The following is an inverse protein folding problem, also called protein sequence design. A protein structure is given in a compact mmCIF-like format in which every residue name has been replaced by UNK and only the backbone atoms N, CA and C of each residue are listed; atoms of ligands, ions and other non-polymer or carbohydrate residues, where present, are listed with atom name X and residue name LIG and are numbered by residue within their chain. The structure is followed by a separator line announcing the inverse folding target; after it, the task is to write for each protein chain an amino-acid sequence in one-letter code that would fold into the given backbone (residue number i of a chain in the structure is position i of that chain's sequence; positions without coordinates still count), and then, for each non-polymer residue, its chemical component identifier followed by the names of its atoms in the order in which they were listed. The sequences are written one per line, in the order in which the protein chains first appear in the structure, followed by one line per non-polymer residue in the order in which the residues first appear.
data_IF_000599860307
#
_entry.id   IF_000599860307
#
_cell.length_a   1.000
_cell.length_b   1.000
_cell.length_c   1.000
_cell.angle_alpha   90.00
_cell.angle_beta   90.00
_cell.angle_gamma   90.00
#
_symmetry.space_group_name_H-M   'P 1'
#
loop_
_entity.id
_entity.type
_entity.pdbx_description
1 polymer ?
#
# COMPACT_ATOMS: atom_id res chain seq x y z
N UNK A 1 17.50 -9.09 -5.40
CA UNK A 1 16.29 -9.19 -4.60
C UNK A 1 15.18 -8.01 -4.95
N UNK A 2 13.56 -8.06 -5.28
CA UNK A 2 12.66 -7.31 -5.96
C UNK A 2 12.67 -6.19 -4.69
N UNK A 3 12.85 -4.96 -4.95
CA UNK A 3 12.44 -3.85 -4.20
C UNK A 3 11.29 -3.87 -3.57
N UNK A 4 10.72 -4.06 -2.76
CA UNK A 4 9.79 -3.32 -2.16
C UNK A 4 8.97 -1.68 -2.57
N UNK A 5 7.64 -1.95 -2.83
CA UNK A 5 6.98 -0.69 -3.74
C UNK A 5 5.79 -0.68 -2.70
N UNK A 6 5.56 1.03 -2.74
CA UNK A 6 4.22 1.35 -2.43
C UNK A 6 2.57 0.58 -1.93
N UNK A 7 2.68 0.36 -0.82
CA UNK A 7 1.12 -0.26 -0.84
C UNK A 7 1.53 -1.92 -0.12
N UNK A 8 2.96 -2.57 -0.30
CA UNK A 8 3.86 -3.68 0.21
C UNK A 8 3.20 -4.17 1.84
N UNK A 9 2.91 -5.36 1.95
CA UNK A 9 2.68 -5.46 3.36
C UNK A 9 3.95 -6.21 3.62
N UNK A 10 4.02 -5.76 4.42
CA UNK A 10 5.76 -6.31 5.20
C UNK A 10 5.47 -6.60 6.86
N UNK A 11 6.74 -7.24 7.38
CA UNK A 11 6.73 -7.75 8.73
C UNK A 11 8.26 -6.81 9.19
N UNK A 12 8.32 -6.13 10.54
CA UNK A 12 10.19 -6.10 10.96
C UNK A 12 10.51 -7.61 10.94
N UNK A 13 11.99 -7.42 10.78
CA UNK A 13 12.84 -8.31 10.56
C UNK A 13 14.01 -8.02 11.93
N UNK A 14 13.69 -6.32 12.43
CA UNK A 14 14.69 -5.95 13.16
C UNK A 14 13.77 -5.07 13.96
N UNK A 15 14.55 -4.43 15.06
CA UNK A 15 13.70 -3.45 15.55
C UNK A 15 13.96 -1.97 15.49
N UNK A 16 12.81 -1.43 15.66
CA UNK A 16 12.79 0.04 14.92
C UNK A 16 12.01 1.16 15.60
N UNK A 17 12.89 2.02 16.24
CA UNK A 17 12.59 3.08 17.32
C UNK A 17 11.40 4.29 16.72
N UNK A 18 10.98 4.13 17.51
CA UNK A 18 9.57 5.24 17.27
C UNK A 18 9.58 6.59 17.49
N UNK A 19 8.80 7.45 17.23
CA UNK A 19 8.99 8.62 17.47
C UNK A 19 8.57 9.42 19.26
N UNK A 20 7.58 8.09 19.50
CA UNK A 20 6.97 8.36 20.86
C UNK A 20 8.31 8.19 21.94
N UNK A 21 9.50 7.64 21.54
CA UNK A 21 10.13 7.05 22.44
C UNK A 21 10.04 5.47 22.24
N UNK A 22 9.24 4.75 22.00
CA UNK A 22 8.95 3.16 21.84
C UNK A 22 9.85 2.52 21.43
N UNK A 23 9.63 1.34 21.02
CA UNK A 23 10.06 0.06 20.16
C UNK A 23 9.41 -0.67 19.42
N UNK A 24 9.13 -0.73 18.20
CA UNK A 24 8.63 -1.71 17.33
C UNK A 24 9.41 -2.91 17.64
N UNK A 25 9.29 -3.88 18.05
CA UNK A 25 9.58 -5.28 17.90
C UNK A 25 10.01 -6.36 16.40
N UNK A 26 10.72 -7.08 16.06
CA UNK A 26 10.78 -8.16 14.86
C UNK A 26 9.32 -8.67 14.91
N UNK A 27 8.67 -9.18 13.61
CA UNK A 27 7.32 -9.38 13.69
C UNK A 27 6.54 -8.63 13.59
N UNK A 28 6.95 -7.24 14.45
CA UNK A 28 5.37 -5.79 14.40
C UNK A 28 5.20 -6.34 12.72
N UNK A 29 3.90 -5.82 12.35
CA UNK A 29 3.23 -5.84 10.98
C UNK A 29 3.76 -4.26 10.72
N UNK A 30 3.49 -4.18 8.88
CA UNK A 30 3.83 -2.78 8.40
C UNK A 30 3.26 -2.92 7.18
N UNK A 31 3.09 -1.52 6.62
CA UNK A 31 2.63 -1.40 5.47
C UNK A 31 3.35 -0.43 4.48
N UNK A 32 3.95 -0.71 3.31
CA UNK A 32 4.75 0.64 2.72
C UNK A 32 3.91 2.15 2.20
N UNK A 33 4.25 2.88 2.95
CA UNK A 33 3.52 4.09 2.71
C UNK A 33 4.35 4.97 1.69
N UNK A 34 5.46 4.88 2.07
CA UNK A 34 6.36 5.69 1.19
C UNK A 34 8.14 5.07 0.51
N UNK A 35 8.30 5.19 -0.81
CA UNK A 35 9.45 5.02 -1.16
C UNK A 35 10.15 5.76 -1.26
N UNK A 36 11.53 5.82 -0.51
CA UNK A 36 12.48 6.60 -0.77
C UNK A 36 13.92 6.35 -1.43
N UNK A 37 14.24 7.17 -2.66
CA UNK A 37 15.80 7.32 -3.71
C UNK A 37 15.42 5.07 -3.75
N UNK A 38 14.51 5.15 -4.85
CA UNK A 38 14.15 4.63 -5.29
C UNK A 38 14.43 2.75 -4.74
N UNK A 39 13.77 2.70 -3.61
CA UNK A 39 13.85 2.09 -2.63
C UNK A 39 15.31 1.39 -1.51
N UNK A 40 16.19 2.78 -1.30
CA UNK A 40 17.20 3.04 -0.26
C UNK A 40 16.87 2.37 1.05
N UNK A 41 15.43 3.35 0.69
CA UNK A 41 14.53 3.61 2.37
C UNK A 41 13.42 3.40 2.44
N UNK A 42 12.59 3.38 3.56
CA UNK A 42 11.17 3.12 3.14
C UNK A 42 10.34 3.98 4.27
N UNK A 43 9.49 5.12 4.66
CA UNK A 43 8.28 5.36 4.99
C UNK A 43 7.38 3.93 5.36
N UNK A 44 7.21 3.85 6.87
CA UNK A 44 6.73 2.21 6.86
C UNK A 44 5.56 3.14 8.06
N UNK A 45 3.67 2.45 7.91
CA UNK A 45 3.25 2.40 8.64
C UNK A 45 3.12 1.31 9.95
N UNK A 46 3.61 1.49 11.10
CA UNK A 46 3.61 0.30 11.97
C UNK A 46 2.31 -0.03 12.69
N UNK A 47 1.74 -1.11 12.80
CA UNK A 47 0.76 -1.79 13.48
C UNK A 47 0.69 -2.43 14.63
N UNK A 48 -0.12 -1.86 15.38
CA UNK A 48 0.00 -2.58 16.79
C UNK A 48 -1.45 -3.67 17.25
N UNK A 49 -1.85 -3.65 17.83
CA UNK A 49 -3.00 -4.64 18.07
C UNK A 49 -4.26 -4.36 17.56
N UNK A 50 -5.58 -5.18 17.20
CA UNK A 50 -6.65 -5.04 17.28
C UNK A 50 -7.46 -4.31 18.59
N UNK A 51 -8.12 -3.39 18.22
CA UNK A 51 -8.06 -2.46 19.13
C UNK A 51 -9.80 -1.57 18.68
N UNK A 52 -10.82 -1.29 19.88
CA UNK A 52 -11.91 -0.36 19.68
C UNK A 52 -11.94 0.50 20.25
N UNK A 53 -12.39 1.97 19.82
CA UNK A 53 -12.60 3.37 20.42
C UNK A 53 -13.59 3.30 21.52
N UNK A 54 -13.08 3.21 22.73
CA UNK A 54 -14.47 3.80 23.77
C UNK A 54 -15.13 5.40 23.78
N UNK A 55 -16.03 5.58 24.49
CA UNK A 55 -16.38 6.89 24.25
C UNK A 55 -15.32 7.61 24.88
N UNK A 56 -14.46 7.83 25.57
CA UNK A 56 -13.90 8.55 26.10
C UNK A 56 -12.52 8.56 24.87
N UNK A 57 -12.12 7.99 24.11
CA UNK A 57 -11.16 8.07 23.67
C UNK A 57 -9.77 7.42 23.66
N UNK A 58 -10.27 6.51 24.29
CA UNK A 58 -8.79 5.32 25.01
C UNK A 58 -9.50 4.60 24.01
N UNK A 59 -8.11 3.41 23.19
CA UNK A 59 -8.24 2.67 22.82
C UNK A 59 -8.10 0.93 23.36
N UNK A 60 -9.06 -0.11 23.67
CA UNK A 60 -9.21 -0.98 24.37
C UNK A 60 -9.15 -2.12 23.68
N UNK A 61 -8.07 -3.00 24.06
CA UNK A 61 -7.96 -4.54 23.26
C UNK A 61 -9.15 -5.01 22.35
N UNK A 62 -9.22 -5.46 21.09
CA UNK A 62 -10.36 -6.46 20.71
C UNK A 62 -9.77 -7.35 20.10
N UNK A 63 -10.92 -7.90 19.38
CA UNK A 63 -10.64 -9.34 18.47
C UNK A 63 -11.15 -8.40 16.69
N UNK A 64 -10.52 -8.71 15.89
CA UNK A 64 -10.76 -8.29 14.31
C UNK A 64 -12.22 -8.82 13.82
N UNK A 65 -12.79 -10.03 14.63
CA UNK A 65 -14.33 -9.68 14.13
C UNK A 65 -15.47 -8.98 14.95
N UNK A 66 -14.93 -8.56 15.68
CA UNK A 66 -15.69 -7.73 16.37
C UNK A 66 -16.15 -6.35 16.06
N UNK A 67 -17.47 -5.29 16.29
CA UNK A 67 -18.17 -4.26 15.12
C UNK A 67 -16.98 -3.57 15.65
N UNK A 68 -16.24 -2.59 14.78
CA UNK A 68 -15.97 -1.13 15.29
C UNK A 68 -14.65 -1.53 15.52
N UNK A 69 -14.23 -3.09 15.57
CA UNK A 69 -12.67 -3.03 15.94
C UNK A 69 -11.62 -2.57 14.42
N UNK A 70 -10.76 -1.94 14.63
CA UNK A 70 -9.71 -1.93 13.46
C UNK A 70 -8.23 -1.93 13.97
N UNK A 71 -7.41 -2.39 13.34
CA UNK A 71 -5.37 -2.02 14.03
C UNK A 71 -5.09 -0.72 14.19
N UNK A 72 -4.87 -0.81 15.25
CA UNK A 72 -4.27 0.23 15.88
C UNK A 72 -2.73 0.74 15.13
N UNK A 73 -2.46 1.80 14.70
CA UNK A 73 -0.85 2.42 14.39
C UNK A 73 -0.54 2.55 15.34
N UNK A 74 0.88 2.16 15.85
CA UNK A 74 1.81 2.64 16.38
C UNK A 74 2.61 3.52 15.98
N UNK A 75 3.42 4.11 14.70
CA UNK A 75 3.45 5.04 14.39
C UNK A 75 4.04 5.03 13.16
N UNK A 76 4.29 5.99 12.09
CA UNK A 76 4.69 6.22 10.76
C UNK A 76 5.93 6.09 10.70
N UNK A 77 7.59 5.54 10.27
CA UNK A 77 8.53 5.24 10.89
C UNK A 77 9.63 5.10 9.40
N UNK A 78 10.88 5.64 9.12
CA UNK A 78 11.34 5.16 8.43
C UNK A 78 12.21 3.92 8.70
N UNK A 79 11.93 3.20 7.57
CA UNK A 79 12.98 1.75 7.73
C UNK A 79 13.64 1.26 6.61
N UNK A 80 15.05 0.83 6.78
CA UNK A 80 15.73 0.32 5.59
C UNK A 80 15.35 -1.25 4.89
N UNK A 81 15.83 -1.48 3.68
CA UNK A 81 15.11 -2.84 3.50
C UNK A 81 16.06 -4.47 3.92
N UNK A 82 17.07 -3.75 4.91
CA UNK A 82 17.29 -5.19 5.94
C UNK A 82 16.40 -5.61 6.94
N UNK A 83 15.95 -3.72 7.47
CA UNK A 83 14.87 -4.17 8.13
C UNK A 83 13.53 -4.70 8.31
N UNK A 84 13.28 -5.19 6.74
CA UNK A 84 11.79 -5.03 6.71
C UNK A 84 11.51 -6.79 5.86
N UNK A 85 10.75 -7.43 5.86
CA UNK A 85 10.37 -8.97 4.99
C UNK A 85 9.04 -8.61 4.37
N UNK A 86 9.46 -8.71 2.56
CA UNK A 86 8.09 -8.73 2.05
C UNK A 86 6.75 -9.86 2.59
N UNK A 87 5.68 -10.07 3.23
CA UNK A 87 4.73 -10.49 3.44
C UNK A 87 3.49 -10.80 2.10
N UNK A 88 2.84 -9.61 1.37
CA UNK A 88 2.27 -9.98 0.81
C UNK A 88 2.47 -8.36 -0.02
N UNK A 89 2.23 -8.82 -2.02
CA UNK A 89 2.45 -7.36 -2.45
C UNK A 89 1.48 -7.11 -2.73
N UNK A 90 1.66 -5.88 -2.78
CA UNK A 90 0.74 -4.17 -3.40
C UNK A 90 -0.72 -5.15 -4.14
N UNK A 91 -0.35 -5.78 -5.08
CA UNK A 91 -0.54 -6.44 -6.30
C UNK A 91 -1.80 -7.63 -5.93
N UNK A 92 -1.61 -8.29 -4.77
CA UNK A 92 -2.09 -9.11 -4.03
C UNK A 92 -2.97 -8.67 -3.09
N UNK A 93 -2.77 -7.38 -3.05
CA UNK A 93 -3.91 -6.61 -1.51
C UNK A 93 -4.78 -6.16 -2.08
N UNK A 94 -5.18 -5.09 -2.76
CA UNK A 94 -5.25 -4.26 -4.02
C UNK A 94 -5.94 -4.44 -5.48
N UNK A 95 -7.18 -3.69 -5.22
CA UNK A 95 -7.62 -4.16 -7.17
C UNK A 95 -6.74 -3.62 -7.82
N UNK A 96 -7.02 -3.81 -9.03
CA UNK A 96 -6.03 -3.54 -10.66
C UNK A 96 -6.23 -1.80 -10.86
N UNK A 97 -7.46 -1.72 -10.36
CA UNK A 97 -7.67 0.13 -10.41
C UNK A 97 -6.78 1.33 -9.45
N UNK A 98 -6.98 0.47 -8.29
CA UNK A 98 -6.34 1.36 -7.01
C UNK A 98 -4.97 0.82 -7.13
N UNK A 99 -4.36 -0.24 -7.70
CA UNK A 99 -3.01 -0.45 -7.61
C UNK A 99 -2.24 0.30 -9.05
N UNK A 100 -3.29 0.02 -10.11
CA UNK A 100 -2.51 1.40 -10.90
C UNK A 100 -2.63 2.56 -10.75
N UNK A 101 -3.40 3.34 -10.08
CA UNK A 101 -3.50 4.53 -9.63
C UNK A 101 -2.26 5.10 -8.58
N UNK A 102 -1.78 3.92 -7.53
CA UNK A 102 -0.79 3.84 -6.82
C UNK A 102 0.47 3.79 -7.31
N UNK A 103 0.69 3.09 -8.75
CA UNK A 103 1.67 2.73 -9.57
C UNK A 103 1.63 4.18 -10.49
N UNK A 104 0.85 5.13 -10.93
CA UNK A 104 0.77 6.37 -11.77
C UNK A 104 0.95 7.72 -11.03
N UNK A 105 0.65 7.70 -9.52
CA UNK A 105 1.22 8.41 -8.62
C UNK A 105 2.35 8.52 -8.40
N UNK A 106 3.43 7.91 -8.91
CA UNK A 106 5.27 7.59 -8.20
C UNK A 106 5.67 7.39 -10.20
N UNK A 107 4.65 7.91 -10.84
CA UNK A 107 5.69 8.00 -12.06
C UNK A 107 5.80 9.47 -12.64
N UNK A 108 6.95 9.99 -12.94
CA UNK A 108 7.02 10.90 -13.85
C UNK A 108 5.89 11.94 -14.86
N UNK A 109 5.72 12.83 -14.73
CA UNK A 109 4.91 13.66 -15.34
C UNK A 109 4.73 13.08 -17.12
N UNK A 110 6.73 12.56 -17.55
CA UNK A 110 6.65 12.25 -18.68
C UNK A 110 6.01 10.57 -19.15
N UNK A 111 6.14 9.93 -18.07
CA UNK A 111 5.61 8.56 -17.83
C UNK A 111 4.62 8.98 -17.96
N UNK A 112 3.90 9.72 -16.81
CA UNK A 112 2.10 9.21 -16.72
C UNK A 112 1.36 9.74 -18.31
N UNK A 113 2.16 10.62 -19.05
CA UNK A 113 1.58 11.01 -20.48
C UNK A 113 1.57 10.08 -21.53
N UNK A 114 3.06 8.94 -21.54
CA UNK A 114 2.71 7.69 -21.87
C UNK A 114 1.65 6.44 -21.74
N UNK A 115 1.53 6.71 -20.35
CA UNK A 115 0.17 6.14 -19.95
C UNK A 115 -1.44 6.51 -20.28
N UNK A 116 -1.06 7.26 -19.81
CA UNK A 116 -2.71 8.35 -20.54
C UNK A 116 -2.92 7.85 -22.22
N UNK A 117 -1.48 8.20 -23.18
CA UNK A 117 -2.07 7.89 -24.41
C UNK A 117 -2.43 6.71 -24.95
N UNK A 118 -1.49 5.64 -24.16
CA UNK A 118 -1.81 3.92 -24.06
C UNK A 118 -3.05 3.92 -23.56
N UNK A 119 -3.93 4.15 -22.96
CA UNK A 119 -5.01 4.21 -22.60
C UNK A 119 -6.03 5.25 -23.32
N UNK A 120 -5.60 6.16 -24.11
CA UNK A 120 -6.61 6.63 -25.39
C UNK A 120 -6.69 5.61 -26.16
N UNK A 121 -5.50 5.12 -26.60
CA UNK A 121 -5.60 3.60 -27.82
C UNK A 121 -5.84 2.77 -27.17
N UNK A 122 -6.54 2.14 -25.63
CA UNK A 122 -7.48 1.33 -25.70
C UNK A 122 -8.62 1.54 -25.72
N UNK A 123 -9.26 3.05 -25.53
CA UNK A 123 -10.04 3.26 -25.48
C UNK A 123 -10.45 3.44 -27.02
N UNK A 124 -10.08 3.99 -27.90
CA UNK A 124 -10.37 3.87 -29.33
C UNK A 124 -10.57 2.52 -29.62
N UNK A 125 -9.56 1.40 -29.46
CA UNK A 125 -9.68 0.15 -29.68
C UNK A 125 -11.35 -0.64 -29.68
N UNK A 126 -11.91 -0.34 -28.60
CA UNK A 126 -12.61 -0.72 -27.43
C UNK A 126 -14.06 -0.02 -28.20
N UNK A 127 -14.07 0.91 -28.40
CA UNK A 127 -15.41 1.44 -29.14
C UNK A 127 -14.94 1.19 -30.96
N UNK A 128 -13.78 0.84 -31.44
CA UNK A 128 -14.14 0.54 -32.59
C UNK A 128 -14.60 -1.00 -32.79
N UNK A 129 -14.35 -1.58 -31.85
CA UNK A 129 -14.97 -3.28 -31.70
C UNK A 129 -16.12 -3.41 -31.73
N UNK A 130 -16.83 -2.19 -30.35
CA UNK A 130 -18.32 -2.24 -30.41
C UNK A 130 -19.30 -1.88 -31.79
N UNK A 131 -18.53 -1.02 -32.50
CA UNK A 131 -18.89 -0.51 -33.74
C UNK A 131 -19.22 -1.92 -34.90
N UNK A 132 -17.96 -2.50 -34.77
CA UNK A 132 -18.00 -3.60 -35.53
C UNK A 132 -19.44 -4.94 -35.33
N UNK A 133 -19.30 -4.56 -33.83
CA UNK A 133 -20.34 -6.30 -33.49
C UNK A 133 -21.65 -5.29 -34.04
N UNK A 134 -21.99 -3.92 -33.85
CA UNK A 134 -23.06 -3.73 -33.72
C UNK A 134 -23.38 -3.46 -35.71
N UNK A 135 -22.60 -3.79 -36.52
CA UNK A 135 -22.67 -3.57 -37.57
C UNK A 135 -22.98 -4.80 -38.50
N UNK A 136 -23.27 -5.84 -38.01
CA UNK A 136 -23.04 -7.60 -38.27
C UNK A 136 -24.15 -7.77 -37.59
N UNK A 137 -25.11 -7.44 -36.89
CA UNK A 137 -26.30 -7.84 -36.52
C UNK A 137 -27.43 -6.79 -37.37
#
# INVERSE_FOLDING_TARGET
MSKLQLFDAVNLIAEVSLTDGGVAPPGTAAAIVEVFNNGEAYLVELFGGWVKAEIGGDFIPANQDEPGAFRETLGVETAYPHQLQLVKSAREIMEVREHLAAVVDNLSDDLVAEVRDFAEFLQQRQQKQVSYVKATH
#
